data_IF_356708137287
#
_entry.id   IF_356708137287
#
_cell.length_a   1.000
_cell.length_b   1.000
_cell.length_c   1.000
_cell.angle_alpha   90.00
_cell.angle_beta   90.00
_cell.angle_gamma   90.00
#
_symmetry.space_group_name_H-M   'P 1'
#
loop_
_entity.id
_entity.type
_entity.pdbx_description
1 polymer ?
#
# COMPACT_ATOMS: atom_id res chain seq x y z
N UNK A 1 31.33 19.62 3.32
CA UNK A 1 30.11 19.34 2.26
C UNK A 1 29.85 18.16 2.93
N UNK A 2 28.68 18.40 3.43
CA UNK A 2 27.44 17.29 3.39
C UNK A 2 26.96 16.32 2.39
N UNK A 3 26.75 15.49 2.08
CA UNK A 3 26.04 15.25 0.77
C UNK A 3 24.57 15.71 1.21
N UNK A 4 23.78 15.08 2.17
CA UNK A 4 22.44 15.82 2.71
C UNK A 4 22.70 16.73 2.60
N UNK A 5 23.13 17.87 2.35
CA UNK A 5 23.27 19.09 2.46
C UNK A 5 22.78 19.27 0.97
N UNK A 6 23.01 18.67 -0.08
CA UNK A 6 22.50 18.83 -1.53
C UNK A 6 20.72 17.77 -1.84
N UNK A 7 20.30 17.32 -0.70
CA UNK A 7 19.16 16.66 -1.11
C UNK A 7 18.33 17.78 -1.35
N UNK A 8 16.84 17.79 -1.92
CA UNK A 8 15.59 18.34 -2.34
C UNK A 8 15.08 18.80 -0.81
N UNK A 9 14.55 19.72 -0.48
CA UNK A 9 13.93 19.78 1.16
C UNK A 9 13.03 19.15 1.36
N UNK A 10 12.36 18.22 0.55
CA UNK A 10 11.38 17.76 0.88
C UNK A 10 11.64 16.32 1.49
N UNK A 11 12.83 15.45 0.95
CA UNK A 11 13.69 14.74 1.00
C UNK A 11 14.57 15.14 2.39
N UNK A 12 15.47 16.39 2.34
CA UNK A 12 15.99 16.39 3.66
C UNK A 12 15.25 16.61 5.09
N UNK A 13 13.76 17.11 4.89
CA UNK A 13 12.54 16.78 5.67
C UNK A 13 12.16 15.45 6.32
N UNK A 14 12.85 14.86 5.18
CA UNK A 14 12.23 13.01 5.71
C UNK A 14 12.24 12.04 6.98
N UNK A 15 11.59 12.18 7.85
CA UNK A 15 11.45 10.95 9.33
C UNK A 15 11.86 9.14 7.94
N UNK A 16 13.38 8.59 8.48
CA UNK A 16 12.97 7.26 7.85
C UNK A 16 11.64 6.79 8.26
N UNK A 17 11.17 5.69 7.86
CA UNK A 17 10.79 4.54 8.54
C UNK A 17 11.25 3.64 9.50
N UNK A 18 10.94 3.60 10.15
CA UNK A 18 11.47 2.61 10.95
C UNK A 18 10.98 0.99 10.76
N UNK A 19 11.24 0.14 10.12
CA UNK A 19 10.92 -1.36 10.26
C UNK A 19 11.17 -2.04 11.63
N UNK A 20 10.40 -3.21 11.89
CA UNK A 20 10.86 -3.97 13.39
C UNK A 20 12.01 -4.29 12.66
N UNK A 21 12.91 -4.19 14.07
CA UNK A 21 14.35 -4.95 14.70
C UNK A 21 13.81 -6.39 14.22
N UNK A 22 15.34 -6.68 13.43
CA UNK A 22 15.37 -9.02 12.90
C UNK A 22 15.84 -8.94 14.61
N UNK A 23 15.80 -10.43 14.55
CA UNK A 23 15.62 -11.21 15.85
C UNK A 23 16.89 -11.08 16.43
N UNK A 24 17.86 -11.52 15.23
CA UNK A 24 19.43 -11.46 15.56
C UNK A 24 19.95 -10.55 15.72
N UNK A 25 19.05 -8.61 15.44
CA UNK A 25 19.94 -7.75 15.55
C UNK A 25 19.76 -7.37 17.36
N UNK A 26 18.02 -8.29 17.55
CA UNK A 26 17.73 -7.76 19.08
C UNK A 26 18.58 -9.14 20.21
N UNK A 27 19.06 -10.16 19.53
CA UNK A 27 19.89 -10.81 20.22
C UNK A 27 21.14 -10.77 20.28
N UNK A 28 21.95 -9.86 19.58
CA UNK A 28 22.64 -9.32 19.87
C UNK A 28 23.16 -8.39 20.50
N UNK A 29 22.03 -7.34 20.86
CA UNK A 29 21.74 -6.21 21.42
C UNK A 29 21.79 -6.35 23.40
N UNK A 30 20.77 -7.91 23.55
CA UNK A 30 20.60 -8.24 24.67
C UNK A 30 20.90 -9.13 25.19
N UNK A 31 21.10 -10.20 24.43
CA UNK A 31 22.26 -11.28 24.74
C UNK A 31 21.35 -12.44 24.86
N UNK A 32 20.23 -12.30 24.26
CA UNK A 32 19.03 -13.45 24.53
C UNK A 32 18.69 -14.23 23.22
N UNK A 33 18.35 -15.30 23.75
CA UNK A 33 18.32 -16.76 22.57
C UNK A 33 17.36 -16.88 21.96
N UNK A 34 15.58 -16.77 22.88
CA UNK A 34 14.67 -17.21 22.16
C UNK A 34 13.84 -16.52 22.28
N UNK A 35 13.84 -15.68 21.23
CA UNK A 35 13.39 -14.75 20.78
C UNK A 35 11.75 -14.32 20.17
N UNK A 36 10.66 -14.46 20.35
CA UNK A 36 9.48 -14.25 19.44
C UNK A 36 9.35 -13.04 19.03
N UNK A 37 9.01 -13.22 18.26
CA UNK A 37 8.64 -11.85 17.10
C UNK A 37 7.31 -11.72 16.75
N UNK A 38 6.58 -11.10 17.27
CA UNK A 38 5.23 -10.34 17.53
C UNK A 38 4.75 -9.09 16.21
N UNK A 39 6.15 -8.38 15.81
CA UNK A 39 6.09 -7.57 14.60
C UNK A 39 5.94 -7.99 13.32
N UNK A 40 5.89 -7.35 12.62
CA UNK A 40 5.81 -6.47 11.37
C UNK A 40 4.72 -7.77 10.65
N UNK A 41 4.21 -8.16 11.25
CA UNK A 41 2.86 -8.99 10.57
C UNK A 41 2.79 -9.90 9.88
N UNK A 42 4.29 -10.92 10.17
CA UNK A 42 4.96 -11.98 9.32
C UNK A 42 3.95 -13.80 9.77
N UNK A 43 3.88 -14.05 8.30
CA UNK A 43 2.74 -15.28 9.43
C UNK A 43 3.62 -16.40 9.74
N UNK A 44 2.99 -16.72 10.87
CA UNK A 44 4.11 -17.72 11.40
C UNK A 44 3.81 -19.07 11.12
N UNK A 45 2.99 -18.90 10.03
CA UNK A 45 2.73 -20.68 9.36
C UNK A 45 4.09 -20.92 8.05
N UNK A 46 4.32 -19.65 7.66
CA UNK A 46 5.40 -19.92 6.42
C UNK A 46 4.64 -19.63 5.08
N UNK A 47 5.18 -19.95 4.36
CA UNK A 47 4.81 -20.29 2.65
C UNK A 47 4.44 -21.55 2.44
N UNK A 48 3.23 -21.36 1.11
CA UNK A 48 2.96 -22.87 0.92
C UNK A 48 4.09 -23.90 0.38
N UNK A 49 3.59 -25.05 0.64
CA UNK A 49 4.33 -25.88 -0.18
C UNK A 49 4.86 -25.61 -1.65
N UNK A 50 3.76 -25.89 -2.19
CA UNK A 50 3.54 -25.28 -3.50
C UNK A 50 4.36 -23.95 -4.28
N UNK A 51 4.68 -23.24 -3.27
CA UNK A 51 5.03 -21.72 -3.30
C UNK A 51 6.81 -22.33 -3.16
N UNK A 52 6.70 -23.23 -2.06
CA UNK A 52 8.59 -23.30 -2.21
C UNK A 52 9.09 -24.16 -2.81
N UNK A 53 8.11 -25.31 -3.56
CA UNK A 53 8.39 -26.30 -5.04
C UNK A 53 8.61 -25.18 -5.85
N UNK A 54 7.80 -23.94 -6.44
CA UNK A 54 7.76 -23.22 -7.60
C UNK A 54 9.06 -21.98 -7.68
N UNK A 55 9.79 -22.16 -6.38
CA UNK A 55 10.37 -21.23 -5.87
C UNK A 55 12.21 -22.19 -6.31
N UNK A 56 12.25 -23.45 -5.94
CA UNK A 56 13.42 -24.35 -6.06
C UNK A 56 13.23 -24.28 -7.36
N UNK A 57 12.32 -24.64 -7.96
CA UNK A 57 12.52 -25.08 -9.42
C UNK A 57 12.88 -23.76 -10.30
N UNK A 58 12.57 -22.53 -9.99
CA UNK A 58 12.67 -21.03 -10.90
C UNK A 58 14.49 -20.91 -10.61
N UNK A 59 14.94 -21.09 -9.20
CA UNK A 59 16.50 -21.33 -8.92
C UNK A 59 17.36 -21.69 -10.07
N UNK A 60 16.74 -22.77 -10.64
CA UNK A 60 17.43 -23.59 -11.86
C UNK A 60 18.38 -22.40 -13.01
N UNK A 61 17.62 -21.36 -12.79
CA UNK A 61 17.70 -20.58 -14.07
C UNK A 61 17.93 -18.91 -13.67
N UNK A 62 18.54 -18.82 -12.80
CA UNK A 62 19.18 -17.36 -12.17
C UNK A 62 19.96 -17.04 -12.89
N UNK A 63 20.54 -17.07 -14.14
CA UNK A 63 21.42 -16.30 -14.67
C UNK A 63 20.37 -15.94 -15.99
N UNK A 64 19.62 -15.63 -15.88
CA UNK A 64 18.58 -14.70 -16.97
C UNK A 64 17.72 -13.84 -16.00
N UNK A 65 17.78 -12.99 -16.49
CA UNK A 65 16.39 -11.49 -16.23
C UNK A 65 15.41 -12.38 -15.95
N UNK A 66 14.39 -11.91 -15.06
CA UNK A 66 13.06 -12.28 -14.98
C UNK A 66 12.64 -11.33 -16.53
N UNK A 67 11.29 -11.76 -16.73
CA UNK A 67 10.40 -10.99 -17.92
C UNK A 67 10.09 -9.75 -17.08
N UNK A 68 10.80 -8.41 -17.38
CA UNK A 68 10.57 -7.10 -17.01
C UNK A 68 8.72 -6.90 -16.79
N UNK A 69 7.96 -7.38 -17.74
CA UNK A 69 6.78 -7.09 -17.84
C UNK A 69 5.87 -8.01 -16.90
N UNK A 70 6.26 -8.62 -16.78
CA UNK A 70 5.67 -10.20 -15.43
C UNK A 70 4.38 -10.79 -16.34
N UNK A 71 4.83 -11.19 -17.36
CA UNK A 71 3.75 -11.43 -18.74
C UNK A 71 2.76 -12.89 -17.67
N UNK A 72 3.78 -13.69 -17.67
CA UNK A 72 3.01 -14.99 -17.03
C UNK A 72 1.99 -14.77 -15.48
N UNK A 73 2.42 -13.99 -14.50
CA UNK A 73 1.95 -13.67 -13.58
C UNK A 73 0.78 -12.21 -14.18
N UNK A 74 0.86 -11.53 -14.30
CA UNK A 74 -0.13 -10.43 -15.13
C UNK A 74 -1.55 -11.13 -15.57
N UNK A 75 -1.12 -12.52 -16.35
CA UNK A 75 -2.48 -13.46 -17.05
C UNK A 75 -2.83 -14.11 -15.92
N UNK A 76 -2.28 -15.10 -15.25
CA UNK A 76 -2.43 -15.76 -13.86
C UNK A 76 -3.31 -14.32 -13.13
N UNK A 77 -3.65 -13.35 -13.20
CA UNK A 77 -3.91 -12.26 -11.99
C UNK A 77 -5.29 -11.85 -12.38
N UNK A 78 -5.29 -11.48 -13.94
CA UNK A 78 -6.10 -11.53 -15.02
C UNK A 78 -7.27 -12.26 -14.71
N UNK A 79 -6.54 -13.70 -15.14
CA UNK A 79 -7.72 -14.95 -15.35
C UNK A 79 -8.09 -14.79 -13.50
N UNK A 80 -7.96 -14.81 -12.46
CA UNK A 80 -7.83 -15.09 -11.29
C UNK A 80 -9.28 -14.10 -10.60
N UNK A 81 -8.69 -13.04 -11.43
CA UNK A 81 -9.64 -11.65 -11.00
C UNK A 81 -10.75 -11.04 -12.15
N UNK A 82 -10.48 -11.49 -13.11
CA UNK A 82 -11.30 -11.64 -14.16
C UNK A 82 -11.32 -10.24 -15.29
N UNK A 83 -9.89 -9.83 -14.55
CA UNK A 83 -9.61 -8.68 -15.30
C UNK A 83 -8.77 -8.56 -16.87
N UNK A 84 -7.97 -7.55 -17.30
CA UNK A 84 -7.30 -7.30 -18.84
C UNK A 84 -6.07 -7.20 -17.82
N UNK A 85 -5.07 -7.92 -18.67
CA UNK A 85 -3.72 -7.72 -17.93
C UNK A 85 -3.15 -6.49 -17.86
N UNK A 86 -3.80 -5.84 -18.99
CA UNK A 86 -3.43 -4.06 -18.92
C UNK A 86 -4.04 -3.18 -17.94
N UNK A 87 -4.80 -4.03 -16.97
CA UNK A 87 -4.98 -3.39 -16.01
C UNK A 87 -4.29 -3.26 -14.53
N UNK A 88 -3.30 -4.14 -15.02
CA UNK A 88 -2.71 -4.79 -13.69
C UNK A 88 -0.76 -4.39 -13.78
N UNK A 89 -1.04 -3.73 -12.73
CA UNK A 89 1.01 -3.22 -12.93
C UNK A 89 1.13 -3.87 -11.77
N UNK A 90 3.19 -4.25 -11.55
CA UNK A 90 3.84 -4.97 -10.80
C UNK A 90 4.81 -4.16 -10.15
N UNK A 91 4.74 -4.29 -8.96
CA UNK A 91 6.19 -3.91 -8.37
C UNK A 91 6.34 -4.62 -6.99
N UNK A 92 7.58 -4.17 -6.76
CA UNK A 92 8.40 -4.79 -5.49
C UNK A 92 7.93 -4.87 -4.12
N UNK A 93 6.79 -4.74 -4.07
CA UNK A 93 5.35 -5.41 -2.55
C UNK A 93 4.74 -3.69 -3.19
N UNK A 94 3.51 -3.91 -2.26
CA UNK A 94 3.24 -2.38 -2.48
C UNK A 94 3.61 -1.06 -2.11
N UNK A 95 4.21 -1.14 -1.12
CA UNK A 95 5.17 0.16 -0.94
C UNK A 95 5.55 0.83 -2.32
N UNK A 96 6.12 0.06 -3.14
CA UNK A 96 6.59 0.63 -4.80
C UNK A 96 5.88 0.60 -5.38
N UNK A 97 4.13 0.09 -5.56
CA UNK A 97 3.27 0.47 -6.39
C UNK A 97 2.64 1.93 -5.75
N UNK A 98 2.46 1.97 -4.62
CA UNK A 98 2.05 2.98 -3.63
C UNK A 98 2.94 4.67 -4.14
N UNK A 99 4.01 3.78 -3.75
CA UNK A 99 5.10 5.16 -4.82
C UNK A 99 5.26 5.44 -5.98
N UNK A 100 5.40 4.50 -6.75
CA UNK A 100 4.96 4.75 -8.07
C UNK A 100 3.37 5.36 -8.42
N UNK A 101 2.12 5.49 -7.75
CA UNK A 101 0.80 5.98 -7.95
C UNK A 101 1.17 7.30 -7.79
N UNK A 102 1.91 7.95 -6.60
CA UNK A 102 1.71 8.71 -5.60
C UNK A 102 2.93 9.85 -6.58
N UNK A 103 4.16 8.86 -7.75
CA UNK A 103 5.04 9.78 -8.29
C UNK A 103 4.11 10.03 -9.59
N UNK A 104 3.25 9.26 -10.01
CA UNK A 104 2.05 9.36 -11.27
C UNK A 104 1.47 10.48 -11.62
N UNK A 105 0.66 10.37 -10.07
CA UNK A 105 -0.46 11.71 -10.19
C UNK A 105 -0.53 12.89 -9.68
N UNK A 106 0.82 12.68 -8.42
CA UNK A 106 1.07 13.84 -7.27
C UNK A 106 2.38 14.77 -7.62
N UNK A 107 2.28 16.30 -7.65
CA UNK A 107 2.88 17.05 -7.49
C UNK A 107 3.05 18.05 -6.68
N UNK A 108 3.88 18.66 -6.20
CA UNK A 108 3.98 19.57 -5.03
C UNK A 108 2.90 20.54 -4.94
N UNK A 109 1.94 21.07 -5.66
CA UNK A 109 1.12 22.11 -5.80
C UNK A 109 -0.38 20.75 -4.88
N UNK A 110 0.13 19.72 -5.37
CA UNK A 110 -1.20 19.27 -4.87
C UNK A 110 -1.65 18.42 -3.40
N UNK A 111 -2.40 18.05 -2.75
CA UNK A 111 -3.00 17.71 -1.59
C UNK A 111 -3.19 15.68 -1.51
N UNK A 112 -2.46 15.62 -0.20
CA UNK A 112 -2.91 14.03 -0.33
C UNK A 112 -3.41 13.45 0.85
N UNK A 113 -5.04 13.23 0.86
CA UNK A 113 -5.52 12.65 2.14
C UNK A 113 -4.82 11.16 2.27
N UNK A 114 -5.18 10.80 3.88
CA UNK A 114 -5.10 9.95 4.93
C UNK A 114 -5.42 9.94 5.87
N UNK A 115 -5.77 9.15 6.72
CA UNK A 115 -6.14 8.98 8.13
C UNK A 115 -4.92 9.01 9.23
N UNK A 116 -5.13 9.51 10.53
CA UNK A 116 -3.79 9.88 11.07
C UNK A 116 -3.39 8.41 11.57
N UNK A 117 -4.28 6.88 11.58
CA UNK A 117 -3.63 5.73 12.29
C UNK A 117 -3.51 5.08 10.73
N UNK A 118 -3.20 5.84 9.73
CA UNK A 118 -2.98 5.02 8.37
C UNK A 118 -1.23 4.58 8.48
N UNK A 119 -1.40 3.52 7.55
CA UNK A 119 0.44 2.84 6.88
C UNK A 119 1.08 3.91 6.62
N UNK A 120 2.35 3.98 7.34
CA UNK A 120 3.08 5.12 7.37
C UNK A 120 4.03 5.68 5.68
N UNK A 121 3.72 4.53 5.42
CA UNK A 121 4.46 4.76 3.64
C UNK A 121 3.72 6.25 3.16
N UNK A 122 1.99 6.31 3.24
CA UNK A 122 1.48 7.14 2.41
C UNK A 122 1.59 8.99 2.96
N UNK A 123 2.16 8.84 4.09
CA UNK A 123 2.66 10.31 4.37
C UNK A 123 4.02 10.86 3.84
N UNK A 124 5.00 9.07 3.82
CA UNK A 124 6.32 9.48 3.08
C UNK A 124 6.40 9.35 1.81
N UNK A 125 5.64 9.18 1.32
CA UNK A 125 5.60 9.05 -0.19
C UNK A 125 5.12 10.64 -0.86
N UNK A 126 3.97 11.05 0.30
CA UNK A 126 3.37 12.34 -0.41
C UNK A 126 4.36 13.26 0.11
N UNK A 127 5.32 13.23 1.14
CA UNK A 127 6.05 14.41 1.65
C UNK A 127 7.32 14.34 0.56
N UNK A 128 7.52 13.04 0.29
CA UNK A 128 8.88 13.03 -1.09
C UNK A 128 8.64 13.58 -1.98
N UNK A 129 7.68 13.76 -2.45
CA UNK A 129 7.19 14.42 -3.61
C UNK A 129 7.55 16.05 -3.19
N UNK A 130 7.18 16.60 -2.28
CA UNK A 130 6.45 17.95 -1.77
C UNK A 130 5.33 18.20 -1.55
N UNK A 131 4.40 17.38 -1.30
CA UNK A 131 3.35 17.80 -1.89
C UNK A 131 2.27 17.67 -0.25
N UNK A 132 1.16 18.80 -0.28
CA UNK A 132 0.74 18.95 1.28
C UNK A 132 0.25 17.98 1.49
N UNK A 133 0.30 17.18 3.02
CA UNK A 133 -0.77 16.56 3.40
C UNK A 133 -1.47 16.85 4.65
N UNK A 134 -2.72 15.98 3.82
CA UNK A 134 -3.61 16.18 4.77
C UNK A 134 -4.14 15.02 5.21
N UNK A 135 -3.89 15.10 7.19
CA UNK A 135 -4.35 14.09 8.05
C UNK A 135 -5.09 14.31 9.04
N UNK A 136 -6.49 12.99 8.44
CA UNK A 136 -7.79 13.42 9.11
C UNK A 136 -7.35 12.40 10.00
N UNK A 137 -8.42 13.10 11.19
CA UNK A 137 -8.34 12.52 12.38
C UNK A 137 -8.95 11.03 12.51
N UNK A 138 -8.55 10.31 13.10
CA UNK A 138 -9.41 8.66 13.35
C UNK A 138 -10.46 9.04 13.71
N UNK A 139 -11.68 7.92 13.59
CA UNK A 139 -12.35 7.83 14.33
C UNK A 139 -12.61 6.29 15.04
N UNK A 140 -12.55 5.65 16.32
CA UNK A 140 -12.21 4.20 16.45
C UNK A 140 -10.96 4.02 16.39
N UNK A 141 -10.01 4.68 16.05
CA UNK A 141 -8.90 4.07 15.08
C UNK A 141 -8.49 3.88 13.93
N UNK A 142 -9.72 4.13 13.09
CA UNK A 142 -10.32 3.83 11.88
C UNK A 142 -10.67 4.64 10.91
N UNK A 143 -10.31 4.73 9.84
CA UNK A 143 -10.87 5.91 8.77
C UNK A 143 -12.24 6.52 9.33
N UNK A 144 -12.62 7.76 9.03
CA UNK A 144 -13.34 8.22 9.15
C UNK A 144 -13.59 8.67 7.95
N UNK A 145 -14.38 8.20 6.76
CA UNK A 145 -14.55 8.58 5.91
C UNK A 145 -15.42 9.80 5.08
N UNK A 146 -16.46 10.08 6.16
CA UNK A 146 -17.03 11.40 6.24
C UNK A 146 -16.31 12.82 6.06
N UNK A 147 -15.42 12.63 6.96
CA UNK A 147 -14.02 14.00 7.24
C UNK A 147 -13.02 13.51 6.66
N UNK A 148 -12.82 12.55 5.90
CA UNK A 148 -12.03 12.68 4.74
C UNK A 148 -12.89 12.79 3.57
N UNK A 149 -14.11 12.77 3.39
CA UNK A 149 -14.44 13.75 2.43
C UNK A 149 -14.45 14.45 2.32
N UNK A 150 -15.15 15.73 3.27
CA UNK A 150 -15.19 17.21 3.55
C UNK A 150 -13.73 17.76 3.57
N UNK A 151 -12.73 16.93 3.56
CA UNK A 151 -11.48 17.12 3.74
C UNK A 151 -11.00 17.65 2.39
N UNK A 152 -11.79 16.97 1.29
CA UNK A 152 -11.35 16.88 -0.05
C UNK A 152 -11.78 18.73 -0.51
N UNK A 153 -10.87 19.66 -1.44
CA UNK A 153 -10.50 20.36 -2.13
C UNK A 153 -10.50 20.75 -3.20
N UNK A 154 -10.21 21.57 -4.38
CA UNK A 154 -9.87 21.55 -5.41
C UNK A 154 -8.45 21.31 -5.71
N UNK A 155 -7.67 20.91 -4.52
CA UNK A 155 -5.83 20.71 -4.96
C UNK A 155 -5.83 19.48 -4.18
N UNK A 156 -7.09 18.73 -3.75
CA UNK A 156 -6.92 17.38 -3.88
C UNK A 156 -6.78 16.60 -4.55
N UNK A 157 -5.57 15.92 -5.04
CA UNK A 157 -5.43 14.55 -5.89
C UNK A 157 -5.83 13.36 -5.45
N UNK A 158 -4.84 13.16 -4.37
CA UNK A 158 -4.71 11.44 -3.98
C UNK A 158 -5.41 11.19 -3.01
N UNK A 159 -6.43 9.83 -2.01
CA UNK A 159 -6.61 9.69 -1.23
C UNK A 159 -6.21 8.33 -1.15
N UNK A 160 -5.34 7.74 0.44
CA UNK A 160 -5.43 6.23 0.43
C UNK A 160 -6.33 6.23 1.48
N UNK A 161 -6.87 5.13 1.69
CA UNK A 161 -7.88 4.27 2.39
C UNK A 161 -7.73 2.63 2.37
N UNK A 162 -6.64 2.46 3.56
CA UNK A 162 -6.52 0.61 3.93
C UNK A 162 -7.43 0.08 4.34
N UNK A 163 -7.93 -1.05 3.87
CA UNK A 163 -8.86 -1.80 4.25
C UNK A 163 -8.62 -3.20 4.26
N UNK A 164 -8.67 -4.15 5.20
CA UNK A 164 -8.49 -3.81 6.22
C UNK A 164 -6.88 -3.12 6.86
N UNK A 165 -6.94 -1.94 8.06
CA UNK A 165 -6.23 -0.69 8.05
C UNK A 165 -4.94 -0.81 8.91
N UNK A 166 -3.41 -0.85 8.51
CA UNK A 166 -2.76 -1.08 8.95
C UNK A 166 -1.81 0.34 10.17
N UNK A 167 -2.15 0.46 10.91
CA UNK A 167 -1.33 -1.21 12.28
C UNK A 167 -2.51 -1.42 12.55
N UNK A 168 -4.23 -0.67 12.65
CA UNK A 168 -4.91 -0.94 13.79
C UNK A 168 -5.91 -2.00 13.55
N UNK A 169 -6.16 -2.43 12.27
CA UNK A 169 -6.85 -3.55 12.39
C UNK A 169 -8.27 -3.51 12.18
N UNK A 170 -8.60 -1.90 12.58
CA UNK A 170 -9.94 -1.93 11.47
C UNK A 170 -10.33 -1.83 10.38
N UNK A 171 -11.86 -1.96 9.95
CA UNK A 171 -12.39 -2.52 9.33
C UNK A 171 -13.62 -1.53 8.70
N UNK A 172 -13.68 -1.31 7.72
CA UNK A 172 -14.73 -0.17 7.06
C UNK A 172 -15.28 -1.52 6.30
N UNK A 173 -16.75 -0.87 6.42
CA UNK A 173 -17.85 -2.26 5.73
C UNK A 173 -17.97 -1.42 4.37
N UNK A 174 -18.09 -2.44 3.13
CA UNK A 174 -17.65 -2.31 1.94
C UNK A 174 -18.73 -1.44 1.21
N UNK A 175 -19.67 -1.38 1.86
CA UNK A 175 -21.22 0.05 1.64
C UNK A 175 -20.49 1.04 2.01
N UNK A 176 -19.75 1.54 2.55
CA UNK A 176 -19.29 2.59 2.97
C UNK A 176 -18.50 3.27 2.09
N UNK A 177 -17.17 2.49 1.95
CA UNK A 177 -16.39 2.44 0.87
C UNK A 177 -17.40 2.70 -0.65
N UNK A 178 -18.18 1.61 -0.57
CA UNK A 178 -18.72 1.81 -2.24
C UNK A 178 -19.76 3.47 -1.66
N UNK A 179 -19.73 3.73 -0.91
CA UNK A 179 -20.80 5.23 -0.76
C UNK A 179 -19.86 6.11 -0.84
N UNK A 180 -18.47 6.01 -0.38
CA UNK A 180 -17.56 7.21 -0.49
C UNK A 180 -17.10 7.23 -1.83
N UNK A 181 -16.80 6.42 -2.48
CA UNK A 181 -16.71 6.10 -4.00
C UNK A 181 -17.44 7.33 -4.78
N UNK A 182 -18.93 6.82 -4.76
CA UNK A 182 -19.94 7.94 -5.60
C UNK A 182 -19.80 9.15 -5.04
N UNK A 183 -19.36 9.57 -3.91
CA UNK A 183 -19.17 10.95 -3.71
C UNK A 183 -17.99 11.56 -3.74
N UNK A 184 -16.85 10.84 -4.51
CA UNK A 184 -15.16 11.78 -4.26
C UNK A 184 -15.72 12.30 -6.01
N UNK A 185 -15.25 13.27 -6.35
CA UNK A 185 -14.66 14.20 -7.72
C UNK A 185 -14.06 12.93 -8.63
N UNK A 186 -14.43 12.65 -9.71
CA UNK A 186 -13.78 11.89 -10.77
C UNK A 186 -12.41 12.32 -10.71
N UNK A 187 -11.76 13.66 -10.77
CA UNK A 187 -10.42 13.98 -10.85
C UNK A 187 -9.60 14.09 -9.56
N UNK A 188 -10.03 13.38 -8.42
CA UNK A 188 -9.66 12.75 -7.40
C UNK A 188 -9.09 11.03 -7.12
N UNK A 189 -7.72 10.65 -7.45
CA UNK A 189 -7.37 9.27 -7.45
C UNK A 189 -7.72 8.59 -5.89
N UNK A 190 -8.74 7.44 -5.71
CA UNK A 190 -8.82 6.91 -4.43
C UNK A 190 -8.35 5.56 -4.56
N UNK A 191 -6.91 5.25 -3.78
CA UNK A 191 -6.11 4.13 -3.29
C UNK A 191 -6.79 2.98 -2.43
N UNK A 192 -7.00 2.41 -2.69
CA UNK A 192 -7.73 1.30 -1.65
C UNK A 192 -6.66 0.12 -1.34
N UNK A 193 -5.85 0.24 -0.32
CA UNK A 193 -5.38 -0.51 -0.24
C UNK A 193 -5.56 -1.80 0.37
N UNK A 194 -5.26 -3.20 -0.21
CA UNK A 194 -6.01 -4.47 0.29
C UNK A 194 -5.11 -4.95 1.00
N UNK A 195 -4.01 -4.82 0.73
CA UNK A 195 -2.58 -5.64 1.47
C UNK A 195 -3.37 -6.21 2.78
N UNK A 196 -4.67 -6.68 3.02
CA UNK A 196 -4.69 -7.41 4.33
C UNK A 196 -6.30 -8.25 3.71
N UNK A 197 -6.60 -8.02 2.70
CA UNK A 197 -8.03 -8.24 2.13
C UNK A 197 -8.39 -9.84 2.67
N UNK A 198 -7.86 -10.69 2.35
CA UNK A 198 -7.75 -11.81 2.84
C UNK A 198 -8.70 -12.34 4.76
N UNK A 199 -8.19 -11.20 5.35
CA UNK A 199 -8.11 -10.79 6.88
C UNK A 199 -9.74 -10.32 7.23
N UNK A 200 -10.50 -9.94 5.98
CA UNK A 200 -11.76 -9.61 6.22
C UNK A 200 -13.09 -10.21 6.03
N UNK A 201 -14.23 -9.97 5.85
CA UNK A 201 -15.06 -10.28 5.51
C UNK A 201 -15.30 -10.72 3.69
N UNK A 202 -15.01 -11.10 2.75
CA UNK A 202 -15.90 -11.00 1.83
C UNK A 202 -16.69 -11.11 1.34
N UNK A 203 -17.28 -10.36 1.97
CA UNK A 203 -18.80 -10.47 1.00
C UNK A 203 -19.02 -9.65 0.04
N UNK A 204 -17.92 -8.77 -0.31
CA UNK A 204 -17.91 -7.92 -1.60
C UNK A 204 -16.37 -7.80 -1.89
N UNK A 205 -16.45 -8.37 -3.48
CA UNK A 205 -14.82 -8.29 -4.33
C UNK A 205 -15.31 -6.71 -5.00
N UNK A 206 -13.74 -5.98 -4.11
CA UNK A 206 -14.41 -4.39 -4.54
C UNK A 206 -13.04 -4.26 -6.00
N UNK A 207 -12.75 -5.77 -6.86
CA UNK A 207 -12.26 -5.28 -7.81
C UNK A 207 -13.44 -5.39 -8.97
N UNK A 208 -14.72 -5.31 -8.58
CA UNK A 208 -15.86 -5.11 -9.68
C UNK A 208 -16.00 -3.80 -9.32
N UNK A 209 -15.75 -2.93 -8.69
CA UNK A 209 -15.82 -1.39 -8.80
C UNK A 209 -15.19 -0.81 -9.84
N UNK A 210 -13.90 -1.51 -10.30
CA UNK A 210 -12.82 -0.92 -11.34
C UNK A 210 -13.63 -0.53 -12.56
N UNK A 211 -15.01 -1.47 -12.67
CA UNK A 211 -15.77 -1.08 -14.09
C UNK A 211 -16.53 0.07 -13.86
N UNK A 212 -16.94 0.59 -12.79
CA UNK A 212 -18.01 1.60 -12.50
C UNK A 212 -16.90 2.84 -11.40
N UNK A 213 -15.65 3.17 -11.31
CA UNK A 213 -14.88 4.41 -10.82
C UNK A 213 -13.77 4.48 -11.56
N UNK A 214 -13.75 5.05 -12.77
CA UNK A 214 -12.21 4.70 -13.26
C UNK A 214 -10.79 5.94 -12.37
N UNK A 215 -11.34 6.30 -11.60
CA UNK A 215 -10.41 6.93 -10.21
C UNK A 215 -10.33 6.17 -8.80
N UNK A 216 -10.58 4.85 -9.38
CA UNK A 216 -9.94 3.69 -8.28
C UNK A 216 -8.90 3.00 -8.67
N UNK A 217 -7.74 2.92 -7.83
CA UNK A 217 -6.95 1.97 -8.01
C UNK A 217 -6.79 1.13 -6.91
N UNK A 218 -6.64 -0.40 -6.67
CA UNK A 218 -6.64 -1.48 -6.04
C UNK A 218 -5.28 -1.81 -5.64
N UNK A 219 -4.63 -1.90 -4.51
CA UNK A 219 -3.38 -2.16 -4.38
C UNK A 219 -3.75 -3.52 -3.44
N UNK A 220 -3.06 -4.91 -3.93
CA UNK A 220 -2.43 -5.74 -3.71
C UNK A 220 -0.98 -6.61 -3.58
N UNK A 221 -1.27 -6.87 -2.39
CA UNK A 221 0.48 -8.10 -2.39
C UNK A 221 0.15 -9.33 -1.90
N UNK A 222 1.38 -9.65 -1.83
CA UNK A 222 2.08 -11.48 -2.25
C UNK A 222 2.45 -11.59 -0.52
N UNK A 223 2.48 -10.30 0.26
CA UNK A 223 3.94 -10.45 1.56
C UNK A 223 2.54 -10.67 2.55
#
# INVERSE_FOLDING_TARGET
MNLCDLAVDSIAALQPYVPGKPIEELQRQYGVRDVIKLASNESPIGPSQAALAAIALATRDLTRYPDGNGFTLKQALAEKFQLDAGQITLGNGSNDVLELIARCFVSPVDEVIFSQHAFAVYPLVAQAIGASLVEVPAKDFGHDLTAMQQAITPKTKLVFIANPNNPTGTYVAANEIYGFLQAIPDNVIVVLDEAYVEYGDNEQNSIDWLKEFPNLIICRTFS
#
